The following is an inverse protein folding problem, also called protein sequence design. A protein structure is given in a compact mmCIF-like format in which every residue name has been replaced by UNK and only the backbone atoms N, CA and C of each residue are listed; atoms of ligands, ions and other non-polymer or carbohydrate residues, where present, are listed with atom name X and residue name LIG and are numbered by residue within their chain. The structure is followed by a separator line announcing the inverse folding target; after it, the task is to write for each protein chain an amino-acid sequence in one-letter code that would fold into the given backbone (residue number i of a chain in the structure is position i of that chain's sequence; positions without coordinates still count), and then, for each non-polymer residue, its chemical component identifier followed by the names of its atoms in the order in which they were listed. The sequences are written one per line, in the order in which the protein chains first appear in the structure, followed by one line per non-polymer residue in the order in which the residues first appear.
data_IF_360994886910
#
_entry.id   IF_360994886910
#
_cell.length_a   1.000
_cell.length_b   1.000
_cell.length_c   1.000
_cell.angle_alpha   90.00
_cell.angle_beta   90.00
_cell.angle_gamma   90.00
#
_symmetry.space_group_name_H-M   'P 1'
#
loop_
_entity.id
_entity.type
_entity.pdbx_description
1 polymer ?
#
# COMPACT_ATOMS: atom_id res chain seq x y z
N UNK A 1 -47.13 -6.30 18.16
CA UNK A 1 -45.58 -6.59 17.63
C UNK A 1 -46.34 -6.85 16.26
N UNK A 2 -46.16 -5.84 15.38
CA UNK A 2 -46.62 -6.54 13.93
C UNK A 2 -45.09 -7.28 13.46
N UNK A 3 -46.16 -8.21 12.61
CA UNK A 3 -44.94 -9.16 12.10
C UNK A 3 -44.45 -8.91 11.03
N UNK A 4 -42.68 -8.96 11.38
CA UNK A 4 -41.94 -8.51 10.10
C UNK A 4 -42.16 -9.69 8.96
N UNK A 5 -42.64 -8.88 8.04
CA UNK A 5 -42.84 -10.28 7.21
C UNK A 5 -41.51 -9.56 6.35
N UNK A 6 -40.35 -11.14 6.66
CA UNK A 6 -39.06 -11.45 6.19
C UNK A 6 -39.17 -10.77 4.46
N UNK A 7 -38.19 -10.16 4.51
CA UNK A 7 -37.84 -9.87 3.00
C UNK A 7 -37.77 -10.94 2.06
N UNK A 8 -37.95 -11.20 1.34
CA UNK A 8 -38.25 -12.44 0.46
C UNK A 8 -36.52 -12.83 0.01
N UNK A 9 -36.24 -13.96 0.19
CA UNK A 9 -35.38 -14.66 0.21
C UNK A 9 -34.11 -14.15 -1.19
N UNK A 10 -35.63 -14.60 -2.21
CA UNK A 10 -34.44 -13.60 -3.56
C UNK A 10 -34.53 -12.74 -4.15
N UNK A 11 -35.06 -11.72 -2.78
CA UNK A 11 -34.61 -10.36 -2.70
C UNK A 11 -33.39 -10.31 -2.02
N UNK A 12 -33.23 -10.71 -0.75
CA UNK A 12 -32.13 -10.67 -0.27
C UNK A 12 -30.64 -11.07 -1.19
N UNK A 13 -30.66 -12.19 -1.81
CA UNK A 13 -29.88 -12.85 -2.85
C UNK A 13 -29.46 -11.77 -4.15
N UNK A 14 -30.41 -10.45 -4.32
CA UNK A 14 -29.59 -9.38 -4.79
C UNK A 14 -28.79 -8.78 -4.56
N UNK A 15 -28.55 -8.71 -3.41
CA UNK A 15 -27.48 -8.00 -2.74
C UNK A 15 -25.73 -8.57 -2.25
N UNK A 16 -24.69 -8.02 -2.31
CA UNK A 16 -23.65 -8.39 -2.21
C UNK A 16 -23.24 -8.12 -0.98
N UNK A 17 -22.57 -8.69 0.13
CA UNK A 17 -22.52 -10.03 -0.13
C UNK A 17 -23.41 -11.35 0.00
N UNK A 18 -24.67 -10.65 0.59
CA UNK A 18 -25.55 -11.44 0.92
C UNK A 18 -26.05 -12.68 -0.32
N UNK A 19 -25.93 -12.48 -1.31
CA UNK A 19 -25.68 -13.43 -2.51
C UNK A 19 -24.88 -14.45 -2.57
N UNK A 20 -23.94 -14.65 -1.81
CA UNK A 20 -23.13 -15.57 -1.43
C UNK A 20 -23.26 -16.75 0.07
N UNK A 21 -24.74 -16.26 0.51
CA UNK A 21 -24.98 -16.68 1.69
C UNK A 21 -26.19 -18.19 1.54
N UNK A 22 -26.00 -19.39 2.13
CA UNK A 22 -26.94 -19.98 1.99
C UNK A 22 -28.67 -19.37 2.32
N UNK A 23 -29.08 -20.06 1.85
CA UNK A 23 -31.00 -20.20 1.94
C UNK A 23 -31.13 -19.95 3.67
N UNK A 24 -30.37 -20.89 3.96
CA UNK A 24 -30.67 -21.31 5.79
C UNK A 24 -29.68 -19.88 6.32
N UNK A 25 -28.30 -19.82 6.36
CA UNK A 25 -28.09 -18.34 6.48
C UNK A 25 -28.29 -16.95 6.15
N UNK A 26 -29.16 -17.19 4.88
CA UNK A 26 -30.26 -15.71 4.70
C UNK A 26 -31.18 -15.62 6.13
N UNK A 27 -31.72 -16.97 5.90
CA UNK A 27 -32.69 -16.59 6.79
C UNK A 27 -32.28 -16.60 8.27
N UNK A 28 -30.98 -17.00 8.67
CA UNK A 28 -30.86 -16.59 10.16
C UNK A 28 -30.31 -15.19 9.99
N UNK A 29 -29.59 -14.72 8.77
CA UNK A 29 -29.08 -13.18 8.64
C UNK A 29 -30.28 -12.45 8.59
N UNK A 30 -31.62 -12.52 7.81
CA UNK A 30 -32.87 -12.28 7.61
C UNK A 30 -33.74 -12.06 9.16
N UNK A 31 -33.41 -12.89 10.19
CA UNK A 31 -34.19 -13.02 11.36
C UNK A 31 -33.61 -12.29 12.54
N UNK A 32 -31.80 -11.39 12.26
CA UNK A 32 -31.46 -10.90 12.77
C UNK A 32 -31.07 -9.41 12.78
N UNK A 33 -31.63 -9.35 11.30
CA UNK A 33 -31.30 -7.79 10.78
C UNK A 33 -32.44 -7.10 11.07
N UNK A 34 -32.35 -5.27 11.34
CA UNK A 34 -33.39 -4.44 11.39
C UNK A 34 -33.77 -4.15 10.18
N UNK A 35 -34.95 -3.55 10.08
CA UNK A 35 -35.72 -2.78 8.98
C UNK A 35 -35.91 -1.25 9.78
N UNK A 36 -34.95 -0.48 8.77
CA UNK A 36 -35.15 0.71 9.22
C UNK A 36 -35.44 1.93 8.02
N UNK A 37 -36.85 2.69 8.27
CA UNK A 37 -37.54 3.62 7.36
C UNK A 37 -37.24 4.87 8.04
N UNK A 38 -36.90 5.67 6.64
CA UNK A 38 -36.14 7.47 6.48
C UNK A 38 -37.19 7.91 5.71
N UNK A 39 -38.15 8.53 6.14
CA UNK A 39 -38.19 10.46 5.26
C UNK A 39 -37.48 10.92 4.45
N UNK A 40 -37.91 11.57 3.47
CA UNK A 40 -37.06 12.94 2.63
C UNK A 40 -36.42 13.61 3.33
N UNK A 41 -35.42 14.23 3.14
CA UNK A 41 -34.65 15.33 4.10
C UNK A 41 -33.93 14.45 5.56
N UNK A 42 -34.29 13.02 5.99
CA UNK A 42 -34.07 12.54 7.13
C UNK A 42 -32.09 12.02 6.91
N UNK A 43 -31.65 12.69 7.97
CA UNK A 43 -29.99 11.77 8.17
C UNK A 43 -30.01 10.07 8.14
N UNK A 44 -29.63 9.21 7.31
CA UNK A 44 -30.01 7.91 7.53
C UNK A 44 -27.95 7.51 8.46
N UNK A 45 -27.16 8.49 7.43
CA UNK A 45 -25.76 7.55 8.31
C UNK A 45 -24.89 9.20 8.47
N UNK A 46 -23.86 9.02 9.84
CA UNK A 46 -23.28 10.39 10.31
C UNK A 46 -21.67 9.98 9.65
N UNK A 47 -21.10 11.04 9.23
CA UNK A 47 -19.62 11.07 8.94
C UNK A 47 -18.93 10.81 10.26
N UNK A 48 -17.92 9.72 10.29
CA UNK A 48 -17.20 9.82 11.19
C UNK A 48 -17.89 8.86 12.51
N UNK A 49 -18.79 8.19 12.08
CA UNK A 49 -19.30 7.38 13.11
C UNK A 49 -19.02 5.78 13.15
N UNK A 50 -18.73 5.20 14.19
CA UNK A 50 -18.43 3.81 14.07
C UNK A 50 -19.27 3.22 14.84
N UNK A 51 -20.55 2.53 14.05
CA UNK A 51 -21.69 1.87 14.86
C UNK A 51 -21.93 -0.09 14.64
N UNK A 52 -20.73 -0.58 13.41
CA UNK A 52 -20.87 -1.86 13.36
C UNK A 52 -21.41 -2.27 12.47
N UNK A 53 -22.36 -1.43 11.82
CA UNK A 53 -23.47 -2.11 11.00
C UNK A 53 -23.52 -1.31 9.38
N UNK A 54 -23.93 -2.44 8.60
CA UNK A 54 -23.84 -2.93 7.45
C UNK A 54 -25.45 -2.41 6.92
N UNK A 55 -25.60 -1.33 6.02
CA UNK A 55 -26.76 -0.82 5.24
C UNK A 55 -27.25 -1.03 3.68
N UNK A 56 -28.25 -1.76 3.88
CA UNK A 56 -28.72 -2.19 2.45
C UNK A 56 -29.93 -1.66 1.65
N UNK A 57 -29.83 -0.59 0.80
CA UNK A 57 -30.60 -0.10 0.45
C UNK A 57 -32.32 -0.49 -0.21
N UNK A 58 -32.70 -1.03 0.25
CA UNK A 58 -34.24 -1.77 -0.37
C UNK A 58 -35.19 -1.07 -1.10
N UNK A 59 -35.14 0.50 -1.18
CA UNK A 59 -35.59 1.08 -1.48
C UNK A 59 -36.12 2.62 -1.31
N UNK A 60 -36.48 2.87 -2.42
CA UNK A 60 -35.89 4.61 -2.42
C UNK A 60 -34.58 5.39 -2.33
N UNK A 61 -34.40 6.46 -2.35
CA UNK A 61 -33.04 7.13 -3.10
C UNK A 61 -32.73 8.07 -1.97
N UNK A 62 -31.05 8.03 -1.86
CA UNK A 62 -30.29 8.76 -1.10
C UNK A 62 -29.69 9.35 -1.69
N UNK A 63 -28.36 10.39 -0.90
CA UNK A 63 -27.64 11.59 -1.49
C UNK A 63 -26.43 11.03 -0.29
N UNK A 64 -25.35 10.81 -0.66
CA UNK A 64 -23.85 10.52 -0.14
C UNK A 64 -23.68 11.95 -0.47
N UNK A 65 -22.92 12.47 0.85
CA UNK A 65 -22.22 13.50 0.83
C UNK A 65 -20.80 13.37 1.38
N UNK A 66 -19.24 13.82 1.01
CA UNK A 66 -17.97 13.30 1.18
C UNK A 66 -17.65 14.78 2.08
N UNK A 67 -16.35 14.36 2.02
CA UNK A 67 -15.73 15.32 3.15
C UNK A 67 -15.42 17.03 1.88
N UNK A 68 -15.05 16.24 0.90
CA UNK A 68 -14.81 17.37 -0.12
C UNK A 68 -16.01 18.09 -0.74
N UNK A 69 -17.81 18.02 -0.26
CA UNK A 69 -18.66 18.44 -0.60
C UNK A 69 -18.82 17.63 -2.10
N UNK A 70 -18.57 16.41 -2.50
CA UNK A 70 -19.17 15.96 -3.35
C UNK A 70 -20.30 15.32 -3.47
N UNK A 71 -21.23 15.14 -4.04
CA UNK A 71 -22.79 14.77 -4.06
C UNK A 71 -23.21 13.62 -4.64
N UNK A 72 -23.22 12.40 -4.27
CA UNK A 72 -23.35 10.88 -5.33
C UNK A 72 -25.08 10.50 -4.45
N UNK A 73 -25.67 10.28 -6.02
CA UNK A 73 -27.47 10.28 -5.40
C UNK A 73 -27.15 8.37 -6.10
N UNK A 74 -28.32 7.53 -4.88
CA UNK A 74 -28.01 5.98 -5.29
C UNK A 74 -29.41 5.91 -5.01
N UNK A 75 -29.74 5.30 -6.38
CA UNK A 75 -31.40 4.77 -6.18
C UNK A 75 -31.66 3.09 -5.93
N UNK A 76 -32.65 2.14 -5.37
CA UNK A 76 -32.43 1.12 -4.97
C UNK A 76 -32.25 0.08 -6.16
N UNK A 77 -32.76 0.95 -7.28
CA UNK A 77 -32.84 0.14 -8.83
C UNK A 77 -31.37 0.30 -9.16
N UNK A 78 -30.46 0.32 -9.02
CA UNK A 78 -29.23 0.84 -9.45
C UNK A 78 -27.82 -0.50 -8.62
N UNK A 79 -27.48 -1.17 -9.87
CA UNK A 79 -26.00 -1.56 -9.14
C UNK A 79 -25.49 -1.26 -7.96
N UNK A 80 -25.39 0.06 -7.95
CA UNK A 80 -24.59 0.75 -6.59
C UNK A 80 -25.50 0.49 -5.54
N UNK A 81 -26.82 0.22 -5.66
CA UNK A 81 -27.81 0.04 -4.12
C UNK A 81 -27.26 -1.81 -3.95
N UNK A 82 -26.99 -2.32 -4.59
CA UNK A 82 -26.58 -4.21 -4.47
C UNK A 82 -25.70 -4.21 -3.15
N UNK A 83 -24.74 -2.88 -3.39
CA UNK A 83 -23.64 -3.01 -2.47
C UNK A 83 -24.35 -2.55 -0.51
N UNK A 84 -23.85 -2.63 0.36
CA UNK A 84 -23.64 -1.71 1.34
C UNK A 84 -23.26 -0.08 1.29
N UNK A 85 -23.92 0.60 1.85
CA UNK A 85 -24.16 1.91 1.96
C UNK A 85 -23.14 2.38 2.13
N UNK A 86 -22.10 3.29 2.40
CA UNK A 86 -21.19 3.87 2.97
C UNK A 86 -20.28 2.91 4.06
N UNK A 87 -19.99 1.86 3.63
CA UNK A 87 -19.85 0.88 4.49
C UNK A 87 -18.14 0.85 5.57
N UNK A 88 -17.35 1.54 5.21
CA UNK A 88 -16.08 2.35 5.65
C UNK A 88 -16.64 2.93 6.90
N UNK A 89 -15.69 2.53 8.04
CA UNK A 89 -15.78 2.97 9.32
C UNK A 89 -14.74 3.30 9.87
N UNK A 90 -14.23 4.82 10.16
CA UNK A 90 -15.47 5.43 10.57
C UNK A 90 -16.06 6.09 8.90
N UNK A 91 -17.43 6.52 9.03
CA UNK A 91 -17.99 6.37 7.73
C UNK A 91 -17.48 7.97 7.18
N UNK A 92 -17.41 7.45 6.48
CA UNK A 92 -16.75 8.71 5.33
C UNK A 92 -18.02 9.75 4.42
N UNK A 93 -18.56 9.45 4.33
CA UNK A 93 -19.96 9.85 4.21
C UNK A 93 -21.29 10.67 4.98
N UNK A 94 -22.08 11.76 4.80
CA UNK A 94 -23.04 11.89 5.55
C UNK A 94 -23.92 11.15 4.40
N UNK A 95 -24.72 10.79 4.90
CA UNK A 95 -25.96 10.04 3.80
C UNK A 95 -27.82 10.19 4.27
N UNK A 96 -28.21 11.41 3.39
CA UNK A 96 -29.34 11.66 3.25
C UNK A 96 -30.69 11.27 2.73
N UNK A 97 -31.66 10.75 3.45
CA UNK A 97 -32.79 10.22 2.19
C UNK A 97 -33.62 11.24 1.42
N UNK A 98 -33.23 11.20 0.15
CA UNK A 98 -33.83 12.21 -0.66
C UNK A 98 -35.12 11.56 -1.04
N UNK A 99 -35.68 10.39 -1.41
CA UNK A 99 -37.01 10.18 -1.43
C UNK A 99 -36.96 9.08 -0.01
N UNK A 100 -38.84 8.92 0.50
CA UNK A 100 -39.21 7.44 1.63
C UNK A 100 -37.88 6.85 1.07
N UNK A 101 -37.29 6.26 1.86
CA UNK A 101 -36.18 5.15 1.77
C UNK A 101 -36.23 4.02 2.57
N UNK A 102 -36.12 2.74 2.90
CA UNK A 102 -36.38 1.60 3.34
C UNK A 102 -34.93 0.80 3.52
N UNK A 103 -34.14 0.82 4.56
CA UNK A 103 -32.72 -0.11 4.66
C UNK A 103 -33.20 -1.04 5.25
N UNK A 104 -32.47 -2.53 5.02
CA UNK A 104 -31.81 -3.38 6.16
C UNK A 104 -30.53 -3.04 6.42
N UNK A 105 -30.61 -3.52 7.71
CA UNK A 105 -29.24 -3.54 8.56
C UNK A 105 -29.24 -4.38 9.38
N UNK A 106 -27.59 -4.91 9.01
CA UNK A 106 -27.08 -5.79 9.67
C UNK A 106 -26.19 -5.61 10.10
N UNK A 107 -25.42 -6.62 11.44
CA UNK A 107 -24.76 -6.24 12.16
C UNK A 107 -23.09 -6.88 10.81
N UNK A 108 -22.56 -6.13 11.17
CA UNK A 108 -21.03 -6.03 10.13
C UNK A 108 -20.35 -7.66 10.74
N UNK A 109 -19.96 -8.02 12.00
CA UNK A 109 -19.20 -8.91 12.13
C UNK A 109 -19.95 -10.56 12.25
N UNK A 110 -21.69 -10.00 12.78
CA UNK A 110 -22.65 -11.24 12.29
C UNK A 110 -22.76 -11.70 10.81
N UNK A 111 -22.61 -11.05 9.45
CA UNK A 111 -22.57 -10.87 8.50
C UNK A 111 -21.41 -11.71 7.74
N UNK A 112 -20.03 -10.92 8.48
CA UNK A 112 -18.69 -11.83 8.19
C UNK A 112 -18.53 -13.08 9.08
N UNK A 113 -19.38 -13.26 10.05
CA UNK A 113 -19.00 -14.27 10.88
C UNK A 113 -20.16 -15.78 9.63
N UNK A 114 -20.87 -15.32 9.08
CA UNK A 114 -21.77 -16.25 8.33
C UNK A 114 -21.15 -16.55 6.95
N UNK A 115 -20.47 -15.32 6.49
CA UNK A 115 -19.82 -15.47 4.98
C UNK A 115 -18.63 -16.04 4.96
N UNK A 116 -18.37 -16.08 6.48
CA UNK A 116 -16.53 -17.18 7.07
C UNK A 116 -17.45 -19.17 6.85
N UNK A 117 -18.88 -18.87 7.49
CA UNK A 117 -19.01 -20.65 7.12
C UNK A 117 -19.90 -20.44 6.19
N UNK A 118 -19.80 -20.00 5.22
CA UNK A 118 -20.73 -20.09 3.65
C UNK A 118 -20.45 -21.09 3.06
N UNK A 119 -20.69 -22.16 2.78
CA UNK A 119 -20.15 -23.87 1.78
C UNK A 119 -19.79 -23.04 0.30
N UNK A 120 -18.48 -22.77 -0.13
CA UNK A 120 -18.26 -22.81 -1.07
C UNK A 120 -19.38 -23.38 -2.56
N UNK A 121 -20.50 -22.93 -2.86
CA UNK A 121 -20.95 -23.53 -3.78
C UNK A 121 -20.14 -23.12 -5.34
N UNK A 122 -19.80 -24.51 -5.37
CA UNK A 122 -19.70 -24.76 -6.74
C UNK A 122 -20.86 -25.03 -7.24
N UNK A 123 -20.84 -23.53 -8.20
CA UNK A 123 -21.47 -23.62 -9.50
C UNK A 123 -21.27 -24.90 -10.43
N UNK A 124 -21.85 -25.78 -10.45
CA UNK A 124 -22.39 -27.14 -11.82
C UNK A 124 -22.54 -26.02 -12.76
N UNK A 125 -21.53 -25.63 -13.70
CA UNK A 125 -21.59 -24.89 -15.14
C UNK A 125 -21.82 -26.36 -16.06
N UNK A 126 -23.13 -25.81 -16.78
CA UNK A 126 -23.40 -26.43 -18.05
C UNK A 126 -22.34 -26.53 -18.78
N UNK A 127 -21.81 -27.77 -19.23
CA UNK A 127 -20.54 -27.55 -20.20
C UNK A 127 -21.18 -27.41 -21.37
N UNK A 128 -20.93 -26.23 -22.25
CA UNK A 128 -20.62 -25.32 -23.26
C UNK A 128 -19.14 -25.20 -23.89
N UNK A 129 -19.15 -25.83 -24.66
CA UNK A 129 -18.01 -25.95 -25.45
C UNK A 129 -17.40 -24.73 -25.69
N UNK A 130 -16.29 -24.69 -24.84
CA UNK A 130 -15.22 -23.38 -25.24
C UNK A 130 -14.32 -23.62 -24.18
N UNK A 131 -13.17 -23.98 -24.27
CA UNK A 131 -11.32 -23.17 -24.16
C UNK A 131 -11.24 -22.79 -23.60
N UNK A 132 -11.79 -22.02 -22.51
CA UNK A 132 -11.36 -20.64 -21.41
C UNK A 132 -11.71 -20.61 -20.34
N UNK A 133 -12.72 -21.68 -19.60
CA UNK A 133 -13.11 -21.85 -18.28
C UNK A 133 -12.69 -21.25 -17.16
N UNK A 134 -11.04 -21.56 -16.94
CA UNK A 134 -10.15 -21.09 -16.00
C UNK A 134 -9.32 -19.90 -15.55
N UNK A 135 -9.30 -19.25 -16.85
CA UNK A 135 -8.98 -17.99 -16.91
C UNK A 135 -10.13 -16.65 -16.26
N UNK A 136 -11.49 -17.35 -16.55
CA UNK A 136 -12.57 -16.29 -16.50
C UNK A 136 -12.67 -16.19 -14.83
N UNK A 137 -12.60 -17.51 -13.40
CA UNK A 137 -12.71 -17.15 -12.68
C UNK A 137 -11.63 -16.45 -11.77
N UNK A 138 -10.54 -17.20 -11.82
CA UNK A 138 -9.30 -16.48 -11.21
C UNK A 138 -9.28 -14.87 -11.81
N UNK A 139 -9.12 -14.46 -12.96
CA UNK A 139 -9.92 -13.01 -12.96
C UNK A 139 -10.98 -12.47 -12.65
N UNK A 140 -12.09 -13.17 -12.43
CA UNK A 140 -13.16 -12.52 -11.67
C UNK A 140 -13.04 -11.96 -10.22
N UNK A 141 -11.92 -12.98 -9.41
CA UNK A 141 -11.86 -12.94 -8.04
C UNK A 141 -10.59 -11.95 -8.02
N UNK A 142 -9.35 -11.86 -8.96
CA UNK A 142 -8.45 -10.94 -9.07
C UNK A 142 -9.20 -9.28 -8.96
N UNK A 143 -10.51 -9.61 -10.11
CA UNK A 143 -11.18 -8.16 -9.84
C UNK A 143 -11.85 -7.62 -8.70
N UNK A 144 -12.44 -8.78 -7.83
CA UNK A 144 -13.27 -8.43 -6.83
C UNK A 144 -12.10 -8.09 -5.97
N UNK A 145 -10.87 -8.70 -5.85
CA UNK A 145 -9.49 -7.84 -4.46
C UNK A 145 -8.84 -7.04 -5.08
N UNK A 146 -9.08 -6.50 -6.39
CA UNK A 146 -8.49 -5.19 -6.83
C UNK A 146 -9.78 -4.30 -6.35
N UNK A 147 -10.96 -4.57 -6.32
CA UNK A 147 -12.37 -3.40 -5.64
C UNK A 147 -12.14 -3.59 -4.19
N UNK A 148 -11.83 -4.64 -3.61
CA UNK A 148 -11.51 -4.05 -1.91
C UNK A 148 -10.40 -3.34 -2.06
N UNK A 149 -9.26 -3.39 -2.65
CA UNK A 149 -7.93 -2.38 -2.79
C UNK A 149 -8.31 -1.29 -2.85
N UNK A 150 -9.10 -0.73 -4.17
CA UNK A 150 -8.77 0.19 -4.73
C UNK A 150 -10.19 1.06 -3.67
N UNK A 151 -11.52 0.28 -2.91
CA UNK A 151 -11.77 1.16 -1.78
C UNK A 151 -11.41 1.08 -0.65
N UNK A 152 -10.11 1.30 -0.53
CA UNK A 152 -9.30 0.87 0.48
C UNK A 152 -10.01 0.65 1.83
N UNK A 153 -10.38 -0.94 1.88
CA UNK A 153 -11.00 -1.69 2.68
C UNK A 153 -9.85 -2.52 3.14
N UNK A 154 -8.31 -2.50 2.42
CA UNK A 154 -7.25 -2.60 3.01
C UNK A 154 -6.42 -2.75 4.24
N UNK A 155 -6.18 -3.42 5.30
CA UNK A 155 -5.56 -2.94 6.42
C UNK A 155 -3.81 -2.15 6.00
N UNK A 156 -4.20 -0.95 5.79
CA UNK A 156 -2.63 -0.51 5.43
C UNK A 156 -2.18 -0.77 7.07
N UNK A 157 -0.26 -1.12 6.31
CA UNK A 157 0.63 -1.50 7.33
C UNK A 157 0.65 0.02 8.34
N UNK A 158 0.96 0.19 9.14
CA UNK A 158 1.45 1.39 10.23
C UNK A 158 2.99 1.90 10.25
N UNK A 159 2.90 2.98 10.57
CA UNK A 159 4.55 3.46 10.24
C UNK A 159 4.67 2.77 12.04
N UNK A 160 6.00 2.38 11.77
CA UNK A 160 6.52 2.11 13.12
C UNK A 160 7.17 3.27 14.04
N UNK A 161 6.39 3.00 15.06
CA UNK A 161 6.64 4.37 16.06
C UNK A 161 7.67 5.01 16.22
N UNK A 162 9.43 4.19 16.52
CA UNK A 162 10.44 4.57 16.04
C UNK A 162 10.58 5.91 15.04
N UNK A 163 10.17 5.61 14.14
CA UNK A 163 10.55 6.49 12.67
C UNK A 163 9.73 7.76 12.51
N UNK A 164 8.08 7.72 13.41
CA UNK A 164 7.28 8.18 13.86
C UNK A 164 7.93 9.73 14.55
N UNK A 165 8.46 8.99 15.44
CA UNK A 165 8.87 9.76 17.11
C UNK A 165 10.24 10.42 16.42
N UNK A 166 10.93 9.99 15.47
CA UNK A 166 12.31 10.27 15.58
C UNK A 166 12.16 11.31 14.14
N UNK A 167 11.07 11.13 13.41
CA UNK A 167 10.52 12.29 12.20
C UNK A 167 9.98 13.73 12.72
N UNK A 168 9.39 13.58 13.93
CA UNK A 168 8.34 14.65 14.78
C UNK A 168 9.73 15.43 15.43
N UNK A 169 10.09 14.74 15.83
CA UNK A 169 11.57 15.29 16.36
C UNK A 169 12.44 16.19 15.75
N UNK A 170 12.42 15.40 14.04
CA UNK A 170 13.67 16.49 13.56
C UNK A 170 12.62 17.54 13.14
N UNK A 171 11.49 17.51 12.39
CA UNK A 171 10.26 18.40 11.69
C UNK A 171 10.64 19.66 12.47
N UNK A 172 10.65 19.89 14.04
CA UNK A 172 10.13 20.74 14.75
C UNK A 172 12.06 21.83 14.29
N UNK A 173 11.62 22.83 13.52
CA UNK A 173 12.10 23.89 13.07
C UNK A 173 13.67 24.44 13.99
N UNK A 174 13.54 24.53 15.24
CA UNK A 174 14.38 23.82 16.42
C UNK A 174 14.95 23.29 16.82
N UNK A 175 14.93 21.77 16.58
CA UNK A 175 15.34 20.75 16.93
C UNK A 175 16.70 21.00 17.23
N UNK A 176 17.25 20.47 18.27
CA UNK A 176 19.08 20.49 18.31
C UNK A 176 19.21 19.28 18.72
N UNK A 177 20.56 19.06 18.12
CA UNK A 177 21.48 17.34 17.80
C UNK A 177 20.67 16.71 19.28
N UNK A 178 20.87 17.19 20.42
CA UNK A 178 20.27 16.62 21.44
C UNK A 178 19.45 15.97 21.83
N UNK A 179 18.18 17.06 21.85
CA UNK A 179 16.83 16.24 21.46
C UNK A 179 16.56 15.51 20.17
N UNK A 180 17.16 14.88 19.22
CA UNK A 180 17.25 13.88 18.23
C UNK A 180 17.60 13.15 18.56
N UNK A 181 19.14 13.34 19.80
CA UNK A 181 19.75 11.76 19.70
C UNK A 181 19.15 10.91 21.13
N UNK A 182 18.49 12.33 21.97
CA UNK A 182 17.50 11.96 22.92
C UNK A 182 16.35 10.93 22.51
N UNK A 183 15.55 11.18 20.76
CA UNK A 183 14.53 10.65 20.39
C UNK A 183 15.06 9.01 19.67
N UNK A 184 16.11 9.08 19.19
CA UNK A 184 17.04 7.93 19.00
C UNK A 184 17.20 6.82 20.23
N UNK A 185 17.85 7.58 21.15
CA UNK A 185 18.20 6.55 22.51
C UNK A 185 16.90 6.14 22.81
N UNK A 186 16.15 6.79 22.84
CA UNK A 186 14.44 5.77 23.49
C UNK A 186 14.72 4.25 22.92
N UNK A 187 14.93 4.02 21.50
CA UNK A 187 15.20 2.74 21.20
C UNK A 187 16.66 2.22 21.19
N UNK A 188 17.49 1.91 21.86
CA UNK A 188 18.83 0.67 22.22
C UNK A 188 19.16 0.06 20.63
N UNK A 189 18.38 -0.48 20.14
CA UNK A 189 18.59 -0.73 18.62
C UNK A 189 18.92 0.07 17.91
N UNK A 190 17.75 1.16 17.62
CA UNK A 190 18.29 2.30 16.42
C UNK A 190 19.73 2.91 16.96
N UNK A 191 19.55 3.28 18.18
CA UNK A 191 20.91 4.01 18.88
C UNK A 191 22.22 2.86 17.96
N UNK A 192 22.47 1.61 18.41
CA UNK A 192 23.01 0.94 17.79
C UNK A 192 23.11 0.96 16.40
N UNK A 193 22.28 0.60 15.76
CA UNK A 193 22.20 0.68 14.34
C UNK A 193 22.83 2.26 13.65
N UNK A 194 22.57 3.30 14.22
CA UNK A 194 23.11 4.93 13.71
C UNK A 194 24.47 5.04 14.16
N UNK A 195 24.89 4.02 15.28
CA UNK A 195 26.04 4.98 15.57
C UNK A 195 27.16 3.23 14.70
N UNK A 196 26.47 2.07 14.61
CA UNK A 196 27.62 1.52 13.35
C UNK A 196 27.51 1.89 12.29
N UNK A 197 26.54 2.65 11.87
CA UNK A 197 26.24 3.31 10.26
C UNK A 197 27.11 4.16 10.62
N UNK A 198 27.52 5.43 11.61
CA UNK A 198 28.25 6.51 11.62
C UNK A 198 29.72 5.78 11.22
N UNK A 199 29.82 4.50 11.97
CA UNK A 199 31.61 4.05 11.70
C UNK A 199 31.49 3.03 10.36
N UNK A 200 30.54 3.11 9.75
CA UNK A 200 31.04 1.57 8.63
C UNK A 200 31.59 2.79 7.33
N UNK A 201 32.35 2.74 6.48
CA UNK A 201 33.02 3.18 5.63
C UNK A 201 32.35 4.26 4.75
N UNK A 202 31.58 3.78 4.59
CA UNK A 202 30.33 4.81 3.98
C UNK A 202 30.62 6.41 4.98
N UNK A 203 30.05 6.97 5.91
CA UNK A 203 30.36 7.77 6.99
C UNK A 203 31.73 7.89 8.07
N UNK A 204 32.15 6.66 8.02
CA UNK A 204 33.26 6.84 9.04
C UNK A 204 34.39 8.52 8.65
N UNK A 205 34.55 8.63 9.98
CA UNK A 205 35.81 10.03 9.98
C UNK A 205 36.79 9.32 10.10
N UNK A 206 37.67 10.28 11.02
CA UNK A 206 39.14 10.02 10.92
C UNK A 206 39.01 9.22 12.91
N UNK A 207 38.08 9.61 13.72
CA UNK A 207 37.79 8.92 15.07
C UNK A 207 36.69 7.88 14.95
N UNK A 208 36.42 6.82 15.63
CA UNK A 208 35.07 6.22 15.60
C UNK A 208 34.41 7.10 16.55
N UNK A 209 32.96 6.96 16.49
CA UNK A 209 32.00 7.54 17.45
C UNK A 209 31.22 6.57 18.18
N UNK A 210 31.02 6.80 19.56
CA UNK A 210 31.07 6.53 20.70
C UNK A 210 29.32 6.65 21.13
N UNK A 211 28.92 7.38 20.82
CA UNK A 211 27.12 7.90 21.38
C UNK A 211 26.33 8.72 20.16
N UNK A 212 25.14 8.48 20.32
CA UNK A 212 24.38 8.87 18.97
C UNK A 212 24.19 10.24 18.96
N UNK A 213 25.10 11.01 20.33
CA UNK A 213 24.95 12.47 20.34
C UNK A 213 26.14 13.05 18.78
N UNK A 214 27.21 12.04 19.11
CA UNK A 214 28.20 12.33 18.11
C UNK A 214 28.22 12.19 17.09
N UNK A 215 27.26 10.64 16.75
CA UNK A 215 26.67 10.03 15.30
C UNK A 215 25.69 11.44 14.66
N UNK A 216 24.95 12.26 15.60
CA UNK A 216 23.72 13.43 15.01
C UNK A 216 24.75 13.89 14.36
N UNK A 217 25.87 14.53 15.16
CA UNK A 217 26.49 16.02 15.01
C UNK A 217 27.68 16.00 13.70
N UNK A 218 27.97 14.29 13.67
CA UNK A 218 28.45 14.17 12.47
C UNK A 218 28.00 13.70 11.12
N UNK A 219 26.73 13.27 11.13
CA UNK A 219 25.71 12.35 9.86
C UNK A 219 24.92 13.74 9.68
N UNK A 220 24.97 14.97 10.51
CA UNK A 220 24.13 15.90 10.58
C UNK A 220 22.30 15.57 10.77
N UNK A 221 21.74 16.26 11.33
CA UNK A 221 20.00 16.19 11.33
C UNK A 221 19.60 15.80 10.19
N UNK A 222 19.66 15.58 8.93
CA UNK A 222 19.11 15.65 8.35
C UNK A 222 19.29 13.82 7.57
N UNK A 223 20.48 13.58 7.19
CA UNK A 223 21.05 12.22 7.31
C UNK A 223 20.68 11.23 8.37
N UNK A 224 20.48 12.04 9.43
CA UNK A 224 20.06 10.99 11.00
C UNK A 224 18.42 10.58 10.73
N UNK A 225 18.18 11.34 10.48
CA UNK A 225 16.55 11.40 10.17
C UNK A 225 16.44 9.91 9.32
N UNK A 226 16.63 10.43 8.09
CA UNK A 226 16.79 9.66 6.88
C UNK A 226 17.54 8.13 7.31
N UNK A 227 18.36 7.67 7.64
CA UNK A 227 19.01 6.58 8.39
C UNK A 227 17.73 5.93 9.33
N UNK A 228 17.34 6.86 10.34
CA UNK A 228 16.42 6.25 11.19
C UNK A 228 15.35 5.72 10.72
N UNK A 229 14.58 6.34 9.81
CA UNK A 229 13.06 6.30 8.98
C UNK A 229 13.77 4.83 8.31
N UNK A 230 14.84 4.74 7.31
CA UNK A 230 15.56 3.23 6.48
C UNK A 230 15.61 2.15 7.80
N UNK A 231 16.02 2.68 8.66
CA UNK A 231 16.70 1.51 9.58
C UNK A 231 14.91 1.03 10.19
N UNK A 232 13.65 1.60 10.26
CA UNK A 232 13.04 1.56 11.17
C UNK A 232 11.69 0.85 9.88
N UNK A 233 12.09 0.97 8.42
CA UNK A 233 11.33 0.43 7.52
C UNK A 233 11.45 -1.54 7.83
N UNK A 234 12.74 -2.27 7.92
CA UNK A 234 12.43 -3.23 7.95
C UNK A 234 11.58 -3.82 9.07
N UNK A 235 10.93 -3.32 10.09
CA UNK A 235 9.97 -3.85 10.88
C UNK A 235 8.59 -4.13 9.61
N UNK A 236 7.96 -3.28 9.21
CA UNK A 236 7.24 -3.00 7.68
C UNK A 236 7.65 -4.56 6.95
N UNK A 237 8.06 -4.91 6.91
CA UNK A 237 8.58 -6.08 5.84
C UNK A 237 8.70 -7.28 6.80
N UNK A 238 8.26 -7.32 8.27
CA UNK A 238 8.54 -8.85 8.83
C UNK A 238 6.88 -9.12 8.85
N UNK A 239 6.76 -10.38 8.82
CA UNK A 239 5.05 -10.88 9.32
C UNK A 239 5.42 -11.86 10.23
N UNK A 240 4.64 -12.20 11.21
CA UNK A 240 4.34 -13.15 11.89
C UNK A 240 4.07 -15.06 11.36
N UNK A 241 3.82 -14.56 9.77
CA UNK A 241 3.47 -15.90 9.50
C UNK A 241 4.57 -16.42 8.58
N UNK A 242 4.55 -17.71 9.19
CA UNK A 242 5.52 -19.10 8.22
C UNK A 242 5.67 -18.54 6.47
N UNK A 243 4.06 -18.59 5.98
CA UNK A 243 3.89 -18.89 4.70
C UNK A 243 4.30 -17.73 3.34
N UNK A 244 4.50 -16.39 4.58
CA UNK A 244 4.68 -15.31 3.91
C UNK A 244 6.18 -14.75 3.98
N UNK A 245 7.04 -15.63 5.13
CA UNK A 245 8.71 -15.40 5.10
C UNK A 245 9.18 -15.24 4.63
N UNK A 246 9.17 -16.27 3.13
CA UNK A 246 9.93 -16.75 2.22
C UNK A 246 9.58 -14.80 1.14
N UNK A 247 8.32 -14.51 1.11
CA UNK A 247 8.03 -13.94 -0.12
C UNK A 247 8.34 -12.51 0.67
N UNK A 248 8.21 -11.66 1.85
CA UNK A 248 8.51 -10.80 2.65
C UNK A 248 9.82 -10.56 2.78
N UNK A 249 10.58 -11.44 2.67
CA UNK A 249 12.63 -11.52 2.64
C UNK A 249 12.94 -11.06 1.13
N UNK A 250 12.26 -11.93 0.35
CA UNK A 250 12.57 -11.84 -1.27
C UNK A 250 12.50 -10.22 -1.48
N UNK A 251 11.00 -9.36 -1.10
CA UNK A 251 10.66 -8.44 -1.10
C UNK A 251 11.41 -7.12 -0.35
N UNK A 252 12.14 -7.58 0.21
CA UNK A 252 13.09 -6.83 1.40
C UNK A 252 14.37 -6.86 1.17
N UNK A 253 15.00 -7.55 0.55
CA UNK A 253 16.18 -8.18 -0.64
C UNK A 253 16.15 -7.31 -1.73
N UNK A 254 15.06 -7.31 -2.56
CA UNK A 254 14.91 -6.57 -3.97
C UNK A 254 14.57 -4.91 -3.36
N UNK A 255 13.51 -4.52 -2.27
CA UNK A 255 14.02 -3.44 -2.08
C UNK A 255 15.24 -2.49 -1.19
N UNK A 256 16.21 -3.35 -1.30
CA UNK A 256 17.36 -3.00 -0.29
C UNK A 256 18.14 -3.25 -1.62
N UNK A 257 17.93 -3.92 -2.66
CA UNK A 257 19.15 -3.48 -3.75
C UNK A 257 18.71 -2.16 -4.72
N UNK A 258 17.13 -2.11 -4.90
CA UNK A 258 16.92 -0.24 -5.49
C UNK A 258 17.19 0.40 -4.74
N UNK A 259 16.80 0.66 -3.29
CA UNK A 259 17.51 1.32 -2.54
C UNK A 259 19.37 1.44 -2.51
N UNK A 260 20.22 0.83 -2.63
CA UNK A 260 21.53 0.50 -2.79
C UNK A 260 21.87 1.38 -4.03
N UNK A 261 21.38 0.67 -5.15
CA UNK A 261 20.84 1.48 -6.72
C UNK A 261 20.81 3.50 -6.73
N UNK A 262 19.24 3.38 -5.87
CA UNK A 262 19.43 5.00 -6.16
C UNK A 262 20.26 6.00 -5.18
N UNK A 263 20.91 5.39 -3.54
CA UNK A 263 21.97 5.97 -3.31
C UNK A 263 23.03 6.25 -4.08
N UNK A 264 23.50 5.37 -5.10
CA UNK A 264 24.43 5.73 -5.67
C UNK A 264 24.04 6.09 -7.11
N UNK A 265 23.20 6.48 -7.15
CA UNK A 265 22.75 7.32 -8.63
C UNK A 265 22.56 8.32 -8.37
N UNK A 266 22.02 8.68 -6.93
CA UNK A 266 22.09 9.90 -6.51
C UNK A 266 23.32 10.89 -6.05
N UNK A 267 24.21 10.28 -5.26
CA UNK A 267 25.74 10.33 -5.35
C UNK A 267 26.41 10.64 -6.23
N UNK A 268 26.64 9.77 -7.43
CA UNK A 268 27.32 9.84 -9.08
C UNK A 268 26.77 10.81 -9.49
N UNK A 269 25.37 10.64 -9.77
CA UNK A 269 25.24 11.33 -11.04
C UNK A 269 23.91 12.31 -11.16
N UNK A 270 23.32 12.64 -9.48
CA UNK A 270 22.66 14.10 -9.18
C UNK A 270 23.18 15.32 -8.08
N UNK A 271 22.63 15.83 -7.68
CA UNK A 271 22.62 16.87 -7.09
C UNK A 271 21.38 16.76 -5.40
N UNK A 272 20.83 15.34 -5.65
CA UNK A 272 19.88 14.93 -4.66
C UNK A 272 20.59 14.33 -4.06
N UNK A 273 19.73 14.02 -2.06
CA UNK A 273 20.26 13.51 -1.72
C UNK A 273 20.73 12.45 -1.30
N UNK A 274 21.72 11.56 -1.22
CA UNK A 274 21.86 10.31 -0.93
C UNK A 274 21.04 9.35 -0.18
N UNK A 275 20.48 9.52 0.72
CA UNK A 275 19.84 9.25 2.31
C UNK A 275 18.28 9.09 1.63
N UNK A 276 18.31 10.85 1.05
CA UNK A 276 16.53 10.62 0.51
C UNK A 276 16.41 9.51 -0.50
N UNK A 277 17.68 9.69 -1.20
CA UNK A 277 16.95 8.74 -2.82
C UNK A 277 16.89 6.98 -2.01
N UNK A 278 17.74 6.63 -1.11
CA UNK A 278 18.49 5.31 -0.67
C UNK A 278 16.88 5.13 0.20
N UNK A 279 16.03 5.66 0.78
CA UNK A 279 14.93 6.13 1.14
C UNK A 279 13.46 5.80 0.31
N UNK A 280 13.63 6.65 -0.71
CA UNK A 280 12.83 6.17 -2.21
C UNK A 280 12.92 4.78 -2.49
N UNK A 281 14.02 4.19 -2.99
CA UNK A 281 13.99 2.69 -3.42
C UNK A 281 13.86 1.83 -2.08
N UNK A 282 14.04 2.28 -1.12
CA UNK A 282 12.97 1.19 -0.69
C UNK A 282 11.97 1.14 -0.03
N UNK A 283 11.28 2.13 0.10
CA UNK A 283 9.85 2.52 -0.16
C UNK A 283 9.52 2.25 -1.64
N UNK A 284 9.80 1.60 -2.66
CA UNK A 284 9.45 1.79 -4.16
C UNK A 284 8.29 0.68 -4.05
N UNK A 285 8.26 -0.44 -3.64
CA UNK A 285 7.94 -1.78 -3.76
C UNK A 285 6.58 -1.49 -2.58
N UNK A 286 6.56 -0.44 -1.49
CA UNK A 286 5.82 -0.61 -0.17
C UNK A 286 4.29 -1.56 -0.31
N UNK A 287 3.67 -1.05 -1.49
CA UNK A 287 2.70 -1.27 -1.61
C UNK A 287 2.46 -3.45 -1.36
N UNK A 288 3.92 -3.56 -2.09
CA UNK A 288 3.63 -5.26 -2.29
C UNK A 288 3.37 -5.93 -0.91
N UNK A 289 3.73 -4.99 0.40
CA UNK A 289 3.59 -5.60 1.45
C UNK A 289 1.85 -5.58 1.94
N UNK A 290 1.26 -5.13 2.08
CA UNK A 290 -0.40 -5.28 2.18
C UNK A 290 -1.31 -6.23 1.20
N UNK A 291 -0.72 -6.15 0.01
CA UNK A 291 -1.12 -7.30 -1.27
C UNK A 291 -0.60 -8.54 -0.76
N UNK A 292 0.65 -8.45 -0.39
CA UNK A 292 0.77 -10.24 0.19
C UNK A 292 0.20 -10.44 1.60
N UNK A 293 0.03 -9.59 2.56
CA UNK A 293 -1.30 -9.89 3.86
C UNK A 293 -2.28 -10.27 3.52
N UNK A 294 -2.81 -9.65 2.40
CA UNK A 294 -4.52 -9.68 1.74
C UNK A 294 -4.62 -10.85 1.07
N UNK A 295 -3.42 -11.73 0.73
CA UNK A 295 -3.45 -12.54 -0.54
C UNK A 295 -3.52 -13.29 0.60
N UNK A 296 -2.92 -13.52 1.69
CA UNK A 296 -3.36 -14.96 2.62
C UNK A 296 -4.57 -14.91 3.25
N UNK A 297 -5.44 -13.72 2.94
CA UNK A 297 -7.07 -14.45 3.60
C UNK A 297 -7.77 -15.01 1.87
N UNK A 298 -6.91 -15.16 0.80
CA UNK A 298 -7.46 -15.66 -0.54
C UNK A 298 -7.17 -16.61 -0.93
N UNK A 299 -6.40 -17.59 0.32
CA UNK A 299 -5.42 -18.79 -0.26
C UNK A 299 -5.58 -19.59 -1.62
N UNK A 300 -7.01 -19.73 -1.72
CA UNK A 300 -7.55 -20.37 -2.77
C UNK A 300 -6.85 -19.35 -4.31
N UNK A 301 -7.28 -18.46 -4.22
CA UNK A 301 -6.61 -17.51 -5.57
C UNK A 301 -5.56 -17.25 -5.87
N UNK A 302 -4.98 -16.92 -4.84
CA UNK A 302 -3.48 -16.81 -4.59
C UNK A 302 -2.58 -18.52 -4.71
N UNK A 303 -2.84 -19.14 -4.81
CA UNK A 303 -2.33 -20.74 -5.27
C UNK A 303 -1.49 -20.93 -6.08
N UNK A 304 -1.67 -19.84 -7.31
CA UNK A 304 -1.08 -19.89 -8.45
C UNK A 304 -0.44 -18.67 -8.24
N UNK A 305 0.92 -18.94 -8.42
CA UNK A 305 2.06 -17.46 -8.51
C UNK A 305 1.74 -16.64 -9.90
N UNK A 306 1.11 -16.81 -10.85
CA UNK A 306 0.74 -16.40 -11.76
C UNK A 306 -0.19 -15.11 -11.55
N UNK A 307 -1.33 -15.29 -10.75
CA UNK A 307 -2.54 -14.54 -10.40
C UNK A 307 -1.70 -13.54 -9.47
N UNK A 308 -1.04 -13.91 -8.46
CA UNK A 308 0.10 -12.86 -7.14
C UNK A 308 0.59 -12.05 -7.88
N UNK A 309 1.23 -12.62 -9.20
CA UNK A 309 2.28 -11.64 -9.81
C UNK A 309 1.25 -10.52 -10.25
N UNK A 310 0.68 -11.00 -11.20
CA UNK A 310 -0.25 -10.11 -11.67
C UNK A 310 -0.93 -9.19 -10.80
N UNK A 311 -1.79 -9.31 -9.87
CA UNK A 311 -2.29 -8.94 -9.02
C UNK A 311 -1.11 -7.53 -8.14
N UNK A 312 -0.04 -8.13 -8.08
CA UNK A 312 1.05 -7.19 -7.59
C UNK A 312 1.51 -6.37 -9.02
N UNK A 313 1.68 -6.47 -9.99
CA UNK A 313 1.65 -5.52 -10.76
C UNK A 313 0.94 -4.84 -11.19
N UNK A 314 -0.58 -4.86 -11.00
CA UNK A 314 -1.60 -3.84 -11.00
C UNK A 314 -1.92 -2.65 -10.30
N UNK A 315 -1.55 -3.62 -9.14
CA UNK A 315 -1.73 -2.52 -7.29
C UNK A 315 -0.97 -2.10 -6.95
N UNK A 316 0.27 -2.60 -6.80
CA UNK A 316 1.43 -2.03 -5.79
C UNK A 316 1.66 -0.28 -5.72
N UNK A 317 1.65 0.23 -7.33
CA UNK A 317 1.41 1.51 -7.52
C UNK A 317 0.97 2.16 -6.58
N UNK A 318 -0.20 1.73 -6.53
CA UNK A 318 -1.98 2.88 -5.91
C UNK A 318 -1.86 2.13 -4.47
N UNK A 319 -1.57 1.02 -4.08
CA UNK A 319 -1.28 0.70 -2.60
C UNK A 319 -0.03 1.25 -1.89
N UNK A 320 0.74 1.55 -2.81
CA UNK A 320 2.35 2.06 -2.47
C UNK A 320 1.49 3.21 -1.86
N UNK A 321 1.37 4.01 -3.11
CA UNK A 321 0.97 5.70 -2.50
C UNK A 321 -0.04 5.84 -1.62
N UNK A 322 -0.87 4.90 -1.40
CA UNK A 322 -2.13 5.16 -0.28
C UNK A 322 -1.22 4.82 1.12
N UNK A 323 -0.20 3.98 0.61
CA UNK A 323 0.53 3.68 2.25
C UNK A 323 1.05 4.90 2.66
N UNK A 324 1.80 5.87 1.69
CA UNK A 324 2.52 6.93 1.81
C UNK A 324 2.09 7.86 2.07
N UNK A 325 1.02 8.45 1.16
CA UNK A 325 -0.52 9.19 1.97
C UNK A 325 -0.92 9.23 3.00
N UNK A 326 -1.08 7.87 3.87
CA UNK A 326 -1.20 7.70 4.97
C UNK A 326 -0.34 8.11 6.12
N UNK A 327 0.94 7.78 5.50
CA UNK A 327 1.98 7.77 6.39
C UNK A 327 2.52 9.76 6.44
N UNK A 328 2.02 10.24 5.47
CA UNK A 328 2.19 11.56 5.21
C UNK A 328 3.56 12.01 5.18
N UNK A 329 3.84 11.08 4.21
CA UNK A 329 5.28 11.06 3.43
C UNK A 329 5.59 12.62 2.21
N UNK A 330 6.24 13.36 2.07
CA UNK A 330 6.25 14.25 1.45
C UNK A 330 5.71 13.68 -0.26
N UNK A 331 4.87 14.41 -0.95
CA UNK A 331 4.69 14.06 -2.67
C UNK A 331 5.62 13.80 -3.14
N UNK A 332 7.24 14.04 -3.31
CA UNK A 332 8.07 13.39 -3.90
C UNK A 332 8.39 12.19 -3.72
N UNK A 333 8.29 11.40 -2.63
CA UNK A 333 8.48 10.06 -2.49
C UNK A 333 7.01 9.38 -2.84
N UNK A 334 5.99 10.10 -2.83
CA UNK A 334 4.37 9.20 -3.26
C UNK A 334 4.87 9.49 -4.66
N UNK A 335 5.08 10.25 -5.35
CA UNK A 335 5.26 10.15 -6.61
C UNK A 335 6.32 9.21 -7.42
N UNK A 336 7.42 8.65 -6.31
CA UNK A 336 8.91 7.84 -7.06
C UNK A 336 7.70 6.60 -6.50
N UNK A 337 7.11 6.16 -5.74
CA UNK A 337 6.69 5.17 -5.52
C UNK A 337 5.41 5.06 -6.45
N UNK A 338 4.52 5.82 -7.24
CA UNK A 338 3.34 5.22 -7.87
C UNK A 338 3.91 5.22 -9.51
N UNK A 339 5.10 5.85 -9.93
CA UNK A 339 6.06 5.72 -10.83
C UNK A 339 6.68 4.98 -11.20
N UNK A 340 7.79 3.97 -10.16
CA UNK A 340 8.45 3.01 -9.98
C UNK A 340 8.93 2.18 -10.88
N UNK A 341 7.85 1.85 -12.10
CA UNK A 341 8.41 0.75 -13.16
C UNK A 341 7.21 1.49 -14.54
N UNK A 342 6.65 2.95 -14.32
CA UNK A 342 6.55 3.72 -15.49
C UNK A 342 7.48 4.18 -16.48
N UNK A 343 8.27 3.29 -17.22
CA UNK A 343 8.86 3.59 -18.07
C UNK A 343 9.13 4.88 -18.85
N UNK A 344 7.81 5.17 -19.30
CA UNK A 344 7.16 5.78 -20.14
C UNK A 344 7.46 7.36 -19.34
N UNK A 345 7.07 7.42 -17.76
CA UNK A 345 7.35 9.03 -17.53
C UNK A 345 7.57 9.84 -17.72
N UNK A 346 6.97 10.86 -18.18
CA UNK A 346 7.63 12.26 -18.23
C UNK A 346 7.69 13.26 -17.07
N UNK A 347 8.49 13.69 -16.30
CA UNK A 347 8.27 14.71 -15.22
C UNK A 347 8.51 15.71 -16.05
N UNK A 348 7.98 16.51 -15.23
CA UNK A 348 7.73 18.63 -16.00
C UNK A 348 9.05 19.13 -15.46
N UNK A 349 10.24 18.70 -14.44
CA UNK A 349 10.72 18.90 -14.36
C UNK A 349 12.16 18.89 -14.89
N UNK A 350 12.94 19.81 -15.39
CA UNK A 350 13.99 19.50 -16.02
C UNK A 350 15.12 18.91 -15.13
N UNK A 351 15.35 19.50 -14.03
CA UNK A 351 16.14 18.66 -12.84
C UNK A 351 16.40 17.60 -12.25
N UNK A 352 16.88 16.19 -12.40
CA UNK A 352 16.52 14.98 -11.73
C UNK A 352 15.55 15.07 -10.63
N UNK A 353 15.03 14.41 -10.38
CA UNK A 353 13.44 14.17 -9.33
C UNK A 353 14.12 12.54 -8.74
N UNK A 354 13.46 12.66 -7.55
CA UNK A 354 13.48 11.24 -7.08
C UNK A 354 13.24 10.16 -7.73
N UNK A 355 12.15 10.33 -8.29
CA UNK A 355 11.36 9.43 -9.19
C UNK A 355 12.18 8.99 -10.47
N UNK A 356 12.96 9.78 -10.86
CA UNK A 356 13.74 9.73 -12.02
C UNK A 356 14.79 8.86 -11.25
N UNK A 357 15.48 8.54 -10.35
CA UNK A 357 16.48 7.69 -9.65
C UNK A 357 16.00 6.46 -9.69
N UNK A 358 14.80 6.22 -8.90
CA UNK A 358 13.91 5.25 -8.82
C UNK A 358 13.21 4.05 -9.88
N UNK A 359 13.47 5.17 -11.00
CA UNK A 359 13.06 4.68 -12.28
C UNK A 359 14.27 3.77 -12.53
N UNK A 360 15.51 4.49 -13.02
CA UNK A 360 16.88 3.85 -13.14
C UNK A 360 17.40 3.12 -12.33
N UNK A 361 17.35 3.02 -11.26
CA UNK A 361 17.46 1.76 -10.06
C UNK A 361 16.70 0.69 -10.66
N UNK A 362 15.12 0.79 -10.71
CA UNK A 362 14.40 0.16 -10.62
C UNK A 362 14.93 -1.11 -12.08
N UNK A 363 14.92 -0.29 -13.39
CA UNK A 363 15.39 -1.04 -14.61
C UNK A 363 16.66 -1.84 -13.96
N UNK A 364 17.83 -0.88 -13.97
CA UNK A 364 18.85 -1.28 -13.29
C UNK A 364 18.64 -2.89 -12.48
N UNK A 365 17.93 -3.17 -11.27
CA UNK A 365 17.90 -4.25 -10.80
C UNK A 365 17.22 -5.26 -11.00
N UNK A 366 16.24 -5.12 -12.54
CA UNK A 366 15.88 -6.00 -13.29
C UNK A 366 16.65 -6.58 -14.18
N UNK A 367 18.23 -5.63 -14.86
CA UNK A 367 19.10 -6.37 -15.73
C UNK A 367 19.82 -7.90 -15.26
N UNK A 368 19.75 -9.12 -16.19
CA UNK A 368 19.65 -10.15 -15.69
C UNK A 368 18.93 -11.12 -15.34
N UNK A 369 17.99 -10.98 -14.42
CA UNK A 369 17.04 -11.25 -14.52
C UNK A 369 16.16 -12.03 -15.95
N UNK A 370 14.99 -12.77 -15.24
CA UNK A 370 14.33 -13.56 -16.43
C UNK A 370 13.52 -12.77 -17.23
N UNK A 371 12.95 -11.24 -16.35
CA UNK A 371 11.91 -10.32 -16.69
C UNK A 371 12.81 -9.48 -17.97
N UNK A 372 13.71 -9.71 -18.50
CA UNK A 372 14.93 -9.24 -19.30
C UNK A 372 14.02 -8.63 -20.79
N UNK A 373 13.53 -9.46 -21.58
CA UNK A 373 12.87 -9.29 -22.27
C UNK A 373 12.05 -8.25 -23.14
N UNK A 374 11.17 -7.69 -21.69
CA UNK A 374 10.13 -6.37 -21.92
C UNK A 374 10.76 -5.19 -21.47
N UNK A 375 11.85 -5.05 -20.98
CA UNK A 375 12.20 -3.98 -20.84
C UNK A 375 12.80 -3.57 -21.88
N UNK A 376 12.19 -2.02 -21.52
CA UNK A 376 12.69 -0.54 -23.09
C UNK A 376 13.97 -0.60 -23.10
N UNK A 377 14.56 -0.40 -24.13
CA UNK A 377 16.09 0.42 -24.43
C UNK A 377 16.41 1.39 -22.97
N UNK A 378 17.50 1.50 -22.65
CA UNK A 378 17.77 3.03 -21.88
C UNK A 378 17.43 4.13 -22.49
N UNK A 379 17.87 4.09 -23.53
CA UNK A 379 17.99 5.21 -24.00
C UNK A 379 16.62 6.36 -24.38
N UNK A 380 15.70 4.92 -24.49
CA UNK A 380 13.99 5.71 -24.41
C UNK A 380 13.40 5.78 -23.35
N UNK A 381 14.08 5.54 -21.96
CA UNK A 381 13.30 5.61 -20.78
C UNK A 381 13.88 7.22 -20.51
N UNK A 382 12.64 8.26 -19.87
CA UNK A 382 13.34 9.77 -20.36
C UNK A 382 13.45 10.27 -18.98
N UNK A 383 13.15 9.59 -17.69
CA UNK A 383 14.16 9.45 -16.20
C UNK A 383 15.41 8.84 -16.92
N UNK A 384 15.95 7.78 -17.53
CA UNK A 384 17.59 8.00 -18.02
C UNK A 384 18.29 8.93 -18.32
N UNK A 385 17.31 9.77 -19.41
CA UNK A 385 17.96 10.79 -20.27
C UNK A 385 17.96 11.97 -19.48
N UNK A 386 17.13 12.40 -18.12
CA UNK A 386 17.20 12.74 -17.30
C UNK A 386 18.67 12.92 -16.35
N UNK A 387 19.08 12.02 -15.84
CA UNK A 387 20.01 11.38 -15.37
C UNK A 387 21.15 11.70 -16.03
N UNK A 388 21.07 11.40 -17.24
CA UNK A 388 21.94 11.06 -18.70
C UNK A 388 22.63 12.55 -19.17
N UNK A 389 21.77 13.52 -18.70
CA UNK A 389 22.47 14.98 -18.96
C UNK A 389 23.47 15.46 -18.22
N UNK A 390 23.67 14.24 -16.82
CA UNK A 390 25.02 14.28 -15.88
C UNK A 390 26.06 13.00 -16.45
N UNK A 391 26.42 12.89 -17.86
CA UNK A 391 27.45 12.15 -18.58
C UNK A 391 26.95 10.64 -18.82
N UNK A 392 25.71 10.08 -18.34
CA UNK A 392 25.51 8.57 -18.20
C UNK A 392 24.91 7.97 -19.37
N UNK A 393 25.19 6.76 -20.27
CA UNK A 393 25.24 6.04 -21.41
C UNK A 393 24.96 4.78 -20.61
N UNK A 394 24.26 3.60 -21.35
CA UNK A 394 24.17 2.84 -20.70
C UNK A 394 25.29 1.67 -20.65
N UNK A 395 26.42 1.98 -21.22
CA UNK A 395 27.58 1.57 -21.01
C UNK A 395 28.16 2.19 -19.90
N UNK A 396 28.42 3.42 -19.55
CA UNK A 396 28.72 4.21 -18.27
C UNK A 396 27.85 4.01 -17.02
N UNK A 397 26.69 3.59 -17.39
CA UNK A 397 25.51 3.40 -16.07
C UNK A 397 26.41 1.90 -15.74
N UNK A 398 26.57 0.84 -16.06
CA UNK A 398 27.17 -0.48 -16.53
C UNK A 398 28.28 -0.08 -15.41
N UNK A 399 29.25 0.45 -15.87
CA UNK A 399 30.72 0.94 -15.77
C UNK A 399 30.51 1.55 -13.97
N UNK A 400 29.62 2.82 -13.92
CA UNK A 400 29.40 3.62 -13.18
C UNK A 400 28.69 1.99 -11.59
N UNK A 401 28.37 1.09 -12.09
CA UNK A 401 27.19 0.51 -10.96
C UNK A 401 28.67 -0.85 -10.75
N UNK A 402 29.51 -1.10 -11.58
CA UNK A 402 30.45 -1.51 -11.36
C UNK A 402 31.37 -1.22 -10.26
N UNK A 403 32.01 -0.07 -10.76
CA UNK A 403 33.02 1.07 -10.20
C UNK A 403 32.33 1.17 -8.58
N UNK A 404 31.04 0.95 -8.82
CA UNK A 404 30.32 1.72 -7.68
C UNK A 404 29.57 0.37 -6.86
N UNK A 405 30.46 -0.86 -7.36
CA UNK A 405 30.07 -2.47 -6.47
C UNK A 405 30.05 -2.40 -5.40
N UNK A 406 31.50 -1.54 -4.59
CA UNK A 406 31.88 -1.20 -3.49
C UNK A 406 30.83 -0.44 -2.54
N UNK A 407 30.07 0.28 -3.09
CA UNK A 407 30.12 1.35 -2.23
C UNK A 407 28.25 0.56 -2.88
N UNK A 408 27.77 -0.33 -3.55
CA UNK A 408 26.34 -0.93 -3.00
C UNK A 408 26.43 -1.82 -2.26
N UNK A 409 27.75 -2.78 -2.32
CA UNK A 409 27.65 -3.71 -0.85
C UNK A 409 28.11 -2.94 0.49
N UNK A 410 28.66 -1.79 0.47
CA UNK A 410 28.91 -1.13 1.50
C UNK A 410 27.19 -0.76 1.82
N UNK A 411 26.39 0.09 1.32
CA UNK A 411 25.28 0.23 1.69
C UNK A 411 24.47 -1.13 2.16
N UNK A 412 24.46 -2.31 1.46
CA UNK A 412 23.74 -3.17 1.28
C UNK A 412 24.11 -3.47 2.96
N UNK A 413 25.46 -3.67 3.19
CA UNK A 413 25.59 -3.94 4.55
C UNK A 413 25.34 -3.42 5.55
N UNK A 414 25.23 -2.05 5.67
CA UNK A 414 24.55 -0.87 6.24
C UNK A 414 22.85 -1.35 6.38
N UNK A 415 21.98 -1.53 5.34
CA UNK A 415 20.49 -2.28 5.50
C UNK A 415 20.76 -3.93 6.60
N UNK A 416 21.63 -4.23 6.51
CA UNK A 416 21.72 -5.90 7.07
C UNK A 416 22.23 -5.66 8.61
N UNK A 417 22.42 -4.21 8.92
CA UNK A 417 22.81 -4.12 10.49
C UNK A 417 21.35 -4.75 11.26
N UNK A 418 21.85 -5.56 12.04
CA UNK A 418 20.76 -6.27 12.84
C UNK A 418 20.52 -5.19 14.13
#
# INVERSE_FOLDING_TARGET
MAGQESLPLRRLKEFQPLNRLTDDQLVLLASRAERRTHGPGQRVLERGVRDGLDFFLVAGKIELESVDGRKTIIEAETEKAQNPIARLQPRMYDVTAVKPSEFLVVEQDILNQLLRSAPVEQVEMDSGEGNGGLESEEHHLLMEFLSELRSNQVKLPSVPDVAWKVRRAVDREESTADQVALAVSADPAMAAKLVRACNSPLYRGFSDVRNVREAVVRLGMRTTRQLVTVFSMREVFKTRQASLQKEMEKLWRHSREVAALCWVLADHATKLNPEEALLAGLLHDIGVVPILVQAEHHVNLFADEANLSHAIRELRADVGTAVLENWSFPPTFVEAVRHAEDWGYECRETSPQLVDVVIVAQLHSMIGSSQNAELPPFDQVPAYRRLGELELNASRSLQLLTEARARVDEVQQLLSIR
#
